data_IF_886511228871
#
_entry.id   IF_886511228871
#
_cell.length_a   1.000
_cell.length_b   1.000
_cell.length_c   1.000
_cell.angle_alpha   90.00
_cell.angle_beta   90.00
_cell.angle_gamma   90.00
#
_symmetry.space_group_name_H-M   'P 1'
#
loop_
_entity.id
_entity.type
_entity.pdbx_description
1 polymer ?
#
# COMPACT_ATOMS: atom_id res chain seq x y z
N UNK A 1 -4.22 -8.95 -32.76
CA UNK A 1 -5.84 -8.65 -32.23
C UNK A 1 -6.34 -9.63 -31.35
N UNK A 2 -5.35 -8.65 -30.08
CA UNK A 2 -5.20 -9.25 -28.37
C UNK A 2 -6.87 -8.49 -27.65
N UNK A 3 -7.58 -7.09 -28.49
CA UNK A 3 -8.37 -6.72 -27.87
C UNK A 3 -9.73 -6.54 -27.24
N UNK A 4 -10.24 -8.18 -27.99
CA UNK A 4 -11.16 -8.35 -27.75
C UNK A 4 -12.04 -9.48 -26.94
N UNK A 5 -10.56 -9.89 -26.14
CA UNK A 5 -11.40 -11.01 -25.12
C UNK A 5 -12.56 -10.38 -24.46
N UNK A 6 -13.71 -10.93 -24.03
CA UNK A 6 -14.24 -11.19 -23.74
C UNK A 6 -14.15 -11.09 -22.00
N UNK A 7 -14.37 -10.32 -21.01
CA UNK A 7 -13.88 -10.39 -19.76
C UNK A 7 -15.25 -10.64 -19.26
N UNK A 8 -14.82 -11.82 -18.20
CA UNK A 8 -16.31 -12.50 -17.31
C UNK A 8 -16.17 -11.36 -16.02
N UNK A 9 -17.07 -11.33 -15.70
CA UNK A 9 -17.91 -11.12 -14.40
C UNK A 9 -16.99 -9.46 -13.66
N UNK A 10 -17.78 -8.25 -14.63
CA UNK A 10 -17.66 -6.74 -14.16
C UNK A 10 -19.02 -6.28 -14.47
N UNK A 11 -19.18 -5.64 -13.03
CA UNK A 11 -18.46 -4.83 -12.00
C UNK A 11 -18.21 -6.24 -11.30
N UNK A 12 -16.79 -5.59 -10.59
CA UNK A 12 -16.51 -5.97 -9.07
C UNK A 12 -16.93 -5.84 -7.78
N UNK A 13 -16.79 -6.69 -6.96
CA UNK A 13 -17.52 -6.27 -5.81
C UNK A 13 -16.72 -4.87 -5.40
N UNK A 14 -17.12 -3.43 -4.42
CA UNK A 14 -16.51 -2.52 -3.90
C UNK A 14 -15.85 -3.45 -2.57
N UNK A 15 -14.36 -2.68 -2.39
CA UNK A 15 -14.06 -3.44 -1.19
C UNK A 15 -14.74 -2.61 0.03
N UNK A 16 -14.82 -3.57 1.13
CA UNK A 16 -15.26 -3.59 2.38
C UNK A 16 -14.66 -3.07 3.37
N UNK A 17 -14.97 -2.75 5.02
CA UNK A 17 -14.42 -2.63 5.54
C UNK A 17 -14.04 -3.71 6.61
N UNK A 18 -13.22 -4.21 6.27
CA UNK A 18 -12.93 -5.83 6.44
C UNK A 18 -11.48 -5.88 7.51
N UNK A 19 -11.57 -6.68 8.68
CA UNK A 19 -10.17 -6.52 9.24
C UNK A 19 -9.37 -7.96 8.46
N UNK A 20 -8.14 -7.61 7.86
CA UNK A 20 -6.89 -8.60 7.23
C UNK A 20 -6.39 -9.06 7.73
N UNK A 21 -5.95 -10.87 8.24
CA UNK A 21 -5.07 -11.54 9.45
C UNK A 21 -3.94 -11.62 8.80
N UNK A 22 -2.48 -11.50 8.58
CA UNK A 22 -1.58 -12.24 8.55
C UNK A 22 -0.47 -12.66 9.60
N UNK A 23 0.18 -13.01 8.98
CA UNK A 23 1.55 -13.53 10.35
C UNK A 23 2.18 -12.53 11.57
N UNK A 24 2.45 -11.30 10.63
CA UNK A 24 3.05 -9.79 10.89
C UNK A 24 2.64 -8.77 11.35
N UNK A 25 1.44 -8.75 10.19
CA UNK A 25 0.72 -7.51 9.91
C UNK A 25 -0.60 -8.28 10.15
N UNK A 26 -1.49 -6.93 10.79
CA UNK A 26 -3.04 -7.08 10.50
C UNK A 26 -3.63 -5.51 10.21
N UNK A 27 -4.02 -5.95 8.84
CA UNK A 27 -4.75 -4.38 8.37
C UNK A 27 -6.40 -4.35 9.22
N UNK A 28 -6.56 -3.46 9.46
CA UNK A 28 -7.96 -2.74 10.74
C UNK A 28 -8.48 -1.59 9.65
N UNK A 29 -9.46 -1.52 9.25
CA UNK A 29 -10.40 -0.11 9.32
C UNK A 29 -10.19 0.62 10.35
N UNK A 30 -9.57 1.95 9.48
CA UNK A 30 -9.21 3.04 10.46
C UNK A 30 -10.06 3.67 11.13
N UNK A 31 -10.00 3.68 12.14
CA UNK A 31 -10.39 3.61 13.65
C UNK A 31 -9.22 4.87 14.52
N UNK A 32 -10.17 6.30 14.48
CA UNK A 32 -9.24 7.72 14.98
C UNK A 32 -8.95 7.24 16.63
N UNK A 33 -10.15 6.46 17.30
CA UNK A 33 -10.11 6.62 18.74
C UNK A 33 -9.08 5.52 18.90
N UNK A 34 -8.92 4.02 18.28
CA UNK A 34 -8.10 3.13 18.30
C UNK A 34 -6.46 3.24 18.10
N UNK A 35 -6.52 3.73 16.89
CA UNK A 35 -5.87 4.04 15.78
C UNK A 35 -4.60 5.34 15.75
N UNK A 36 -5.58 6.41 16.22
CA UNK A 36 -5.21 8.02 16.39
C UNK A 36 -3.79 8.48 16.57
N UNK A 37 -4.09 7.86 18.01
CA UNK A 37 -2.40 8.38 19.13
C UNK A 37 -1.07 7.82 18.33
N UNK A 38 -1.35 6.22 18.16
CA UNK A 38 -0.06 5.80 17.22
C UNK A 38 0.36 6.17 16.29
N UNK A 39 -1.01 6.43 15.26
CA UNK A 39 -0.69 6.65 13.86
C UNK A 39 -0.06 8.70 14.26
N UNK A 40 -0.35 9.22 14.63
CA UNK A 40 0.46 10.28 14.67
C UNK A 40 1.84 10.37 15.59
N UNK A 41 2.11 9.59 16.21
CA UNK A 41 3.55 9.38 16.85
C UNK A 41 4.09 8.90 15.78
N UNK A 42 3.52 7.81 14.86
CA UNK A 42 4.32 7.52 13.27
C UNK A 42 4.66 8.49 12.81
N UNK A 43 3.66 9.18 12.19
CA UNK A 43 3.28 10.56 11.31
C UNK A 43 4.69 11.54 11.49
N UNK A 44 4.37 11.68 12.83
CA UNK A 44 5.36 12.99 13.23
C UNK A 44 6.90 12.43 14.10
N UNK A 45 6.98 11.26 13.90
CA UNK A 45 8.24 10.68 14.40
C UNK A 45 9.58 11.41 13.36
N UNK A 46 10.66 11.15 14.15
CA UNK A 46 11.85 11.99 13.48
C UNK A 46 12.13 11.63 12.15
N UNK A 47 12.35 13.03 11.00
CA UNK A 47 12.57 12.70 9.54
C UNK A 47 11.05 12.89 9.34
N UNK A 48 9.87 13.17 9.90
CA UNK A 48 9.05 12.99 9.11
C UNK A 48 8.49 14.08 8.25
N UNK A 49 9.07 15.46 7.85
CA UNK A 49 9.33 16.26 6.31
C UNK A 49 9.47 15.33 5.50
N UNK A 50 10.40 14.51 5.43
CA UNK A 50 11.07 13.82 4.17
C UNK A 50 10.10 12.48 4.17
N UNK A 51 9.73 11.90 4.92
CA UNK A 51 8.36 11.27 4.53
C UNK A 51 7.11 11.73 4.32
N UNK A 52 6.63 12.97 4.96
CA UNK A 52 5.36 13.64 4.08
C UNK A 52 5.80 14.31 2.91
N UNK A 53 7.25 14.61 2.26
CA UNK A 53 7.22 15.14 1.24
C UNK A 53 6.23 14.91 0.18
N UNK A 54 6.20 13.63 -0.03
CA UNK A 54 5.37 13.21 -1.24
C UNK A 54 3.81 12.89 -1.23
N UNK A 55 3.67 13.28 0.13
CA UNK A 55 1.71 12.40 0.72
C UNK A 55 1.20 14.61 0.29
N UNK A 56 0.96 14.67 0.01
CA UNK A 56 0.42 16.44 -0.36
C UNK A 56 -0.94 16.70 0.37
N UNK A 57 -1.61 15.60 0.78
CA UNK A 57 -3.06 15.55 1.92
C UNK A 57 -2.85 15.69 2.97
N UNK A 58 -1.87 14.67 3.51
CA UNK A 58 -1.36 14.51 5.11
C UNK A 58 -0.95 16.10 5.80
N UNK A 59 -1.46 16.58 6.44
CA UNK A 59 -0.92 17.76 7.20
C UNK A 59 0.74 17.71 8.26
N UNK A 60 1.17 18.72 7.29
CA UNK A 60 2.55 19.23 7.87
C UNK A 60 2.71 19.09 9.34
N UNK A 61 2.29 19.49 9.89
CA UNK A 61 2.29 19.81 11.86
C UNK A 61 0.79 19.32 12.47
N UNK A 62 1.09 19.19 13.44
CA UNK A 62 0.33 17.88 14.44
C UNK A 62 -1.65 18.71 14.75
N UNK A 63 -1.13 19.74 14.31
CA UNK A 63 -2.54 20.99 14.04
C UNK A 63 -3.20 20.21 13.75
N UNK A 64 -4.41 20.06 13.62
CA UNK A 64 -5.89 19.76 12.22
C UNK A 64 -5.38 17.49 12.23
N UNK A 65 -4.25 17.23 12.69
CA UNK A 65 -4.12 16.25 11.94
C UNK A 65 -5.28 14.60 12.75
N UNK A 66 -5.73 15.02 13.70
CA UNK A 66 -6.86 14.65 14.44
C UNK A 66 -8.19 15.12 13.18
N UNK A 67 -8.59 15.92 13.13
CA UNK A 67 -9.89 15.80 12.35
C UNK A 67 -9.41 15.45 10.74
N UNK A 68 -8.04 15.51 10.39
CA UNK A 68 -7.76 15.04 9.12
C UNK A 68 -8.05 13.32 9.15
N UNK A 69 -7.32 13.12 10.16
CA UNK A 69 -7.56 11.53 9.97
C UNK A 69 -9.08 10.58 10.45
N UNK A 70 -9.90 11.69 11.20
CA UNK A 70 -10.96 11.38 11.06
C UNK A 70 -12.08 11.72 9.59
N UNK A 71 -11.88 12.87 8.86
CA UNK A 71 -12.29 12.85 7.43
C UNK A 71 -12.20 10.98 6.82
N UNK A 72 -10.76 10.81 7.01
CA UNK A 72 -9.84 9.82 5.92
C UNK A 72 -10.46 8.76 6.58
N UNK A 73 -11.28 8.70 7.63
CA UNK A 73 -11.82 7.51 8.24
C UNK A 73 -13.48 7.19 7.63
N UNK A 74 -14.00 7.75 7.69
CA UNK A 74 -15.44 8.21 7.10
C UNK A 74 -15.39 8.34 5.44
N UNK A 75 -13.96 8.04 4.89
CA UNK A 75 -14.33 7.87 3.29
C UNK A 75 -14.66 6.40 2.74
N UNK A 76 -15.23 6.25 2.07
CA UNK A 76 -15.12 4.68 1.49
C UNK A 76 -14.36 4.47 -0.08
N UNK A 77 -13.68 6.12 -0.05
CA UNK A 77 -12.74 6.17 -1.12
C UNK A 77 -12.05 7.18 -0.78
N UNK A 78 -10.91 7.43 -0.47
CA UNK A 78 -10.29 6.17 -0.13
C UNK A 78 -10.34 5.06 0.98
N UNK A 79 -10.64 4.07 1.08
CA UNK A 79 -10.95 2.92 1.87
C UNK A 79 -9.43 3.17 2.83
N UNK A 80 -9.40 3.46 3.92
CA UNK A 80 -8.13 3.68 4.44
C UNK A 80 -7.99 2.26 5.81
N UNK A 81 -7.08 1.54 5.46
CA UNK A 81 -6.49 0.27 6.85
C UNK A 81 -5.07 1.05 7.50
N UNK A 82 -5.67 0.90 8.88
CA UNK A 82 -4.80 1.04 9.80
C UNK A 82 -3.62 -0.36 9.60
N UNK A 83 -2.54 0.08 9.53
CA UNK A 83 -0.87 -1.29 10.00
C UNK A 83 -1.14 -1.90 11.25
N UNK A 84 -1.42 -2.57 11.32
CA UNK A 84 -0.51 -3.41 13.09
C UNK A 84 0.32 -4.45 13.13
N UNK A 85 1.23 -3.73 13.99
CA UNK A 85 2.35 -4.80 14.19
C UNK A 85 1.32 -6.09 14.98
N UNK A 86 1.55 -7.50 14.77
CA UNK A 86 1.46 -8.23 15.47
C UNK A 86 2.00 -9.13 16.84
N UNK A 87 3.46 -8.26 16.53
CA UNK A 87 4.36 -8.38 18.22
C UNK A 87 4.37 -7.10 18.83
N UNK A 88 3.99 -6.69 18.29
CA UNK A 88 3.82 -5.28 19.22
C UNK A 88 2.15 -5.26 19.99
N UNK A 89 1.06 -5.27 19.00
CA UNK A 89 -0.08 -4.89 19.25
C UNK A 89 -0.25 -3.21 18.36
N UNK A 90 0.73 -2.41 18.36
CA UNK A 90 0.69 -1.10 17.70
C UNK A 90 0.99 -1.02 16.52
N UNK A 91 -0.18 0.53 16.30
CA UNK A 91 -0.08 1.01 15.05
C UNK A 91 1.18 1.30 14.47
N UNK A 92 1.71 1.04 13.44
CA UNK A 92 2.98 1.67 13.12
C UNK A 92 2.68 2.51 11.82
N UNK A 93 1.79 2.48 11.24
CA UNK A 93 1.46 2.95 9.55
C UNK A 93 -0.08 2.81 8.85
N UNK A 94 -0.35 3.40 7.90
CA UNK A 94 -1.42 3.16 7.18
C UNK A 94 -1.44 3.33 5.75
N UNK A 95 -2.49 2.21 4.64
CA UNK A 95 -2.34 2.20 3.81
C UNK A 95 -3.97 2.35 3.53
N UNK A 96 -4.25 2.74 1.97
CA UNK A 96 -5.77 2.81 1.41
C UNK A 96 -5.92 2.34 0.00
N UNK A 97 -6.84 1.32 -0.31
CA UNK A 97 -7.33 0.78 -1.37
C UNK A 97 -8.54 2.52 -2.03
N UNK A 98 -7.83 3.02 -2.96
CA UNK A 98 -8.14 4.32 -3.75
C UNK A 98 -8.74 3.48 -5.18
N UNK A 99 -8.98 5.07 -5.55
CA UNK A 99 -9.61 5.01 -6.92
C UNK A 99 -10.39 3.67 -7.76
N UNK A 100 -11.26 2.96 -6.76
CA UNK A 100 -11.93 1.78 -6.93
C UNK A 100 -12.85 2.14 -8.09
N UNK A 101 -13.15 1.46 -9.18
CA UNK A 101 -12.98 1.42 -10.65
C UNK A 101 -13.88 0.36 -10.85
N UNK A 102 -15.43 -0.60 -9.84
CA UNK A 102 -15.58 -1.86 -10.21
C UNK A 102 -15.82 -2.33 -11.16
N UNK A 103 -16.46 -1.13 -12.53
CA UNK A 103 -16.61 -1.36 -13.74
C UNK A 103 -15.53 -1.90 -14.57
N UNK A 104 -14.82 -1.32 -14.49
CA UNK A 104 -13.21 -1.97 -14.96
C UNK A 104 -12.52 -2.64 -14.34
N UNK A 105 -12.74 -3.26 -12.83
CA UNK A 105 -11.81 -3.93 -11.80
C UNK A 105 -10.55 -3.72 -11.94
N UNK A 106 -10.32 -2.46 -11.33
CA UNK A 106 -9.32 -1.51 -11.88
C UNK A 106 -9.64 -0.73 -9.75
N UNK A 107 -8.20 -0.77 -8.97
CA UNK A 107 -8.12 -0.19 -7.55
C UNK A 107 -6.81 -0.05 -7.04
N UNK A 108 -6.56 0.72 -6.61
CA UNK A 108 -4.92 1.37 -6.53
C UNK A 108 -4.37 1.14 -4.45
N UNK A 109 -3.29 1.02 -4.54
CA UNK A 109 -2.98 0.90 -3.42
C UNK A 109 -1.99 2.20 -2.87
N UNK A 110 -2.56 3.15 -1.84
CA UNK A 110 -2.26 4.45 -2.03
C UNK A 110 -2.34 5.30 -0.72
N UNK A 111 -1.79 6.38 -0.79
CA UNK A 111 -1.88 6.75 0.72
C UNK A 111 -1.39 6.41 1.58
N UNK A 112 -0.13 5.76 1.31
CA UNK A 112 0.85 4.75 2.24
C UNK A 112 1.35 5.62 2.93
N UNK A 113 1.50 5.50 4.40
CA UNK A 113 2.39 5.47 5.24
C UNK A 113 2.87 5.11 6.19
N UNK A 114 4.09 4.25 6.46
CA UNK A 114 4.67 2.99 6.74
C UNK A 114 5.91 4.08 7.89
N UNK A 115 5.60 4.28 9.51
CA UNK A 115 6.12 4.69 10.20
C UNK A 115 7.61 4.19 10.28
N UNK A 116 8.48 4.45 11.07
CA UNK A 116 10.16 4.28 11.33
C UNK A 116 9.88 2.62 12.17
N UNK A 117 8.80 2.08 13.11
CA UNK A 117 8.82 1.14 13.24
C UNK A 117 8.63 -0.34 11.67
N UNK A 118 7.87 0.23 10.89
CA UNK A 118 7.10 -0.75 9.95
C UNK A 118 8.12 -0.59 8.46
N UNK A 119 8.41 0.08 8.32
CA UNK A 119 8.90 0.63 6.99
C UNK A 119 10.13 -0.18 6.71
N UNK A 120 10.26 -0.81 5.57
CA UNK A 120 11.54 -1.46 5.21
C UNK A 120 11.57 -2.91 6.18
N UNK A 121 10.16 -3.33 6.87
CA UNK A 121 10.20 -4.27 7.83
C UNK A 121 9.09 -5.76 6.74
N UNK A 122 9.04 -6.95 7.66
CA UNK A 122 8.29 -7.88 7.00
C UNK A 122 6.47 -7.92 7.76
N UNK A 123 6.72 -6.62 8.22
CA UNK A 123 5.39 -6.17 8.74
C UNK A 123 4.60 -5.39 7.33
N UNK A 124 5.50 -4.15 6.86
CA UNK A 124 5.53 -3.60 5.66
C UNK A 124 4.97 -4.12 4.52
N UNK A 125 5.48 -5.54 4.41
CA UNK A 125 5.86 -6.38 3.25
C UNK A 125 4.54 -6.97 3.23
N UNK A 126 4.07 -7.57 4.17
CA UNK A 126 2.91 -8.15 4.87
C UNK A 126 1.51 -7.40 4.46
N UNK A 127 1.60 -6.34 4.96
CA UNK A 127 0.67 -5.30 5.05
C UNK A 127 0.30 -5.15 3.58
N UNK A 128 1.11 -5.13 2.52
CA UNK A 128 1.17 -5.26 1.36
C UNK A 128 0.43 -5.94 0.46
N UNK A 129 1.27 -7.76 1.06
CA UNK A 129 0.42 -8.96 0.39
C UNK A 129 -1.17 -9.18 0.81
N UNK A 130 -1.53 -8.45 2.06
CA UNK A 130 -2.57 -8.73 2.38
C UNK A 130 -4.01 -7.80 1.69
N UNK A 131 -3.42 -6.77 1.48
CA UNK A 131 -3.66 -5.95 0.71
C UNK A 131 -4.08 -6.12 -0.93
N UNK A 132 -3.00 -6.70 -1.35
CA UNK A 132 -3.03 -7.31 -2.92
C UNK A 132 -3.89 -8.71 -3.24
N UNK A 133 -3.71 -9.05 -1.75
CA UNK A 133 -4.80 -10.50 -1.54
C UNK A 133 -6.20 -10.26 -1.83
N UNK A 134 -6.74 -9.35 -1.07
CA UNK A 134 -7.63 -8.88 -0.83
C UNK A 134 -8.49 -8.22 -2.10
N UNK A 135 -7.50 -7.61 -3.07
CA UNK A 135 -8.31 -6.91 -4.08
C UNK A 135 -8.33 -7.61 -5.50
N UNK A 136 -7.35 -9.03 -5.26
CA UNK A 136 -6.80 -10.05 -6.54
C UNK A 136 -8.59 -11.63 -5.87
N UNK A 137 -7.36 -11.92 -4.69
CA UNK A 137 -8.09 -13.14 -4.29
C UNK A 137 -9.36 -13.13 -4.11
N UNK A 138 -9.89 -12.11 -2.99
CA UNK A 138 -11.34 -11.79 -2.64
C UNK A 138 -12.15 -11.30 -3.19
N UNK A 139 -11.52 -9.67 -4.13
CA UNK A 139 -12.55 -8.95 -4.58
C UNK A 139 -12.76 -9.51 -6.23
N UNK A 140 -11.47 -10.53 -7.07
CA UNK A 140 -11.56 -10.50 -7.88
C UNK A 140 -11.28 -9.39 -9.15
N UNK A 141 -10.42 -8.24 -8.72
CA UNK A 141 -10.18 -7.06 -9.26
C UNK A 141 -8.91 -7.77 -10.48
N UNK A 142 -8.82 -6.97 -11.93
CA UNK A 142 -7.89 -7.94 -12.60
C UNK A 142 -6.49 -6.66 -12.70
N UNK A 143 -6.66 -5.80 -11.75
CA UNK A 143 -5.86 -4.46 -12.34
C UNK A 143 -5.26 -3.86 -10.69
N UNK A 144 -4.15 -3.57 -10.01
CA UNK A 144 -3.91 -3.13 -8.85
C UNK A 144 -2.71 -1.98 -9.36
N UNK A 145 -3.12 -1.01 -9.35
CA UNK A 145 -2.69 0.22 -9.28
C UNK A 145 -1.52 0.69 -8.19
N UNK A 146 -0.11 1.28 -8.38
CA UNK A 146 0.37 1.90 -7.63
C UNK A 146 1.13 3.43 -8.27
N UNK A 147 0.61 4.58 -7.61
CA UNK A 147 1.20 5.96 -8.75
C UNK A 147 2.04 6.66 -7.40
N UNK A 148 2.84 7.35 -8.00
CA UNK A 148 3.73 8.01 -7.08
C UNK A 148 4.38 9.13 -7.61
N UNK A 149 4.16 10.60 -7.01
CA UNK A 149 5.49 11.37 -7.69
C UNK A 149 6.88 10.47 -8.41
N UNK A 150 6.62 11.28 -9.86
CA UNK A 150 8.15 10.56 -10.34
C UNK A 150 9.65 10.76 -9.59
N UNK A 151 9.43 12.16 -8.96
CA UNK A 151 11.02 12.10 -8.04
C UNK A 151 10.74 11.20 -6.85
N UNK A 152 9.47 10.70 -6.67
CA UNK A 152 9.94 9.71 -5.16
C UNK A 152 10.50 8.15 -5.57
N UNK A 153 11.91 8.27 -6.08
CA UNK A 153 13.03 6.92 -5.68
C UNK A 153 12.54 6.03 -4.94
N UNK A 154 12.44 6.29 -3.49
CA UNK A 154 11.86 5.53 -2.56
C UNK A 154 10.39 4.31 -3.04
N UNK A 155 9.80 5.12 -3.45
CA UNK A 155 8.12 4.67 -3.60
C UNK A 155 8.29 4.13 -4.97
N UNK A 156 9.13 4.05 -6.19
CA UNK A 156 9.03 3.68 -7.24
C UNK A 156 9.42 2.18 -7.07
N UNK A 157 10.84 2.10 -5.76
CA UNK A 157 11.82 1.08 -6.07
C UNK A 157 10.89 -0.04 -5.17
N UNK A 158 9.86 0.69 -4.40
CA UNK A 158 8.71 -0.27 -3.42
C UNK A 158 7.91 -1.12 -4.42
N UNK A 159 7.24 0.06 -5.73
CA UNK A 159 6.59 -1.07 -6.41
C UNK A 159 7.27 -1.80 -7.31
N UNK A 160 8.39 -1.25 -7.93
CA UNK A 160 9.57 -2.43 -8.62
C UNK A 160 9.45 -4.35 -7.89
N UNK A 161 10.09 -3.55 -6.09
CA UNK A 161 10.39 -4.41 -5.15
C UNK A 161 8.91 -5.46 -5.13
N UNK A 162 7.93 -5.00 -5.41
CA UNK A 162 6.67 -5.81 -4.77
C UNK A 162 6.03 -6.49 -5.81
N UNK A 163 6.78 -6.11 -7.25
CA UNK A 163 6.32 -6.84 -8.45
C UNK A 163 5.42 -6.14 -9.65
N UNK A 164 5.35 -4.44 -9.01
CA UNK A 164 4.83 -4.19 -10.20
C UNK A 164 5.29 -3.92 -11.59
N UNK A 165 4.97 -3.50 -12.62
CA UNK A 165 5.57 -3.46 -13.79
C UNK A 165 4.99 -1.72 -14.24
N UNK A 166 6.74 -1.14 -13.83
CA UNK A 166 6.07 0.51 -14.43
C UNK A 166 5.89 0.51 -16.18
N UNK A 167 4.81 1.35 -16.27
CA UNK A 167 3.88 1.98 -17.36
C UNK A 167 4.32 3.19 -18.28
N UNK A 168 4.75 4.21 -17.34
CA UNK A 168 5.29 5.09 -17.88
C UNK A 168 5.23 6.25 -17.20
N UNK A 169 5.23 7.48 -17.24
CA UNK A 169 5.49 8.53 -16.45
C UNK A 169 4.11 9.76 -16.97
N UNK A 170 3.15 10.32 -16.40
CA UNK A 170 2.32 11.36 -16.88
C UNK A 170 3.19 12.75 -16.49
N UNK A 171 3.26 13.34 -17.68
CA UNK A 171 4.18 14.59 -17.38
C UNK A 171 3.25 15.61 -17.00
N UNK A 172 3.50 16.74 -16.36
CA UNK A 172 2.58 17.59 -15.96
C UNK A 172 1.19 17.20 -15.45
N UNK A 173 1.53 16.39 -14.51
CA UNK A 173 0.14 15.42 -14.01
C UNK A 173 -1.11 16.59 -13.38
N UNK A 174 -0.15 17.18 -12.23
CA UNK A 174 -1.05 17.20 -11.30
C UNK A 174 0.14 18.55 -11.31
N UNK A 175 -1.19 19.61 -10.28
CA UNK A 175 0.06 20.65 -9.07
C UNK A 175 0.12 20.36 -8.01
N UNK A 176 0.87 20.44 -7.46
CA UNK A 176 0.94 20.05 -6.11
C UNK A 176 1.84 21.04 -5.18
N UNK A 177 0.90 22.13 -4.08
CA UNK A 177 1.45 22.86 -3.31
C UNK A 177 2.08 24.22 -4.09
N UNK A 178 1.27 24.07 -5.67
CA UNK A 178 1.97 25.38 -6.11
C UNK A 178 2.87 24.63 -7.00
N UNK A 179 3.46 23.34 -7.09
CA UNK A 179 4.47 22.51 -7.67
C UNK A 179 4.18 21.67 -8.96
N UNK A 180 5.06 21.78 -10.11
CA UNK A 180 4.41 20.59 -10.92
C UNK A 180 4.83 19.63 -10.40
N UNK A 181 4.08 18.01 -10.31
CA UNK A 181 4.22 16.63 -10.21
C UNK A 181 3.87 16.20 -11.56
N UNK A 182 4.74 15.13 -12.20
CA UNK A 182 4.78 13.70 -12.54
C UNK A 182 4.65 12.49 -12.26
N UNK A 183 3.92 12.17 -12.48
CA UNK A 183 3.37 11.14 -11.99
C UNK A 183 3.81 9.77 -12.57
N UNK A 184 4.46 8.81 -11.85
CA UNK A 184 5.06 7.62 -12.03
C UNK A 184 3.86 6.41 -12.12
N UNK A 185 3.40 5.70 -13.46
CA UNK A 185 2.15 5.06 -12.68
C UNK A 185 3.13 3.46 -12.76
N UNK A 186 2.49 2.65 -12.36
CA UNK A 186 3.02 0.84 -12.26
C UNK A 186 1.90 0.40 -12.00
N UNK A 187 1.36 -0.92 -12.50
CA UNK A 187 0.50 -1.71 -11.97
C UNK A 187 1.02 -3.48 -12.22
N UNK A 188 0.23 -3.98 -11.08
CA UNK A 188 0.39 -5.53 -11.20
C UNK A 188 -1.17 -5.82 -11.53
N UNK A 189 -1.29 -6.85 -12.74
CA UNK A 189 -2.13 -7.61 -13.26
C UNK A 189 -2.67 -8.99 -12.55
N UNK A 190 -3.60 -9.41 -12.61
CA UNK A 190 -4.28 -10.64 -11.89
C UNK A 190 -3.46 -12.05 -12.40
N UNK A 191 -2.79 -11.89 -13.88
CA UNK A 191 -2.39 -13.22 -14.38
C UNK A 191 -0.89 -13.26 -13.76
N UNK A 192 -0.17 -12.03 -13.14
CA UNK A 192 1.24 -11.66 -12.65
C UNK A 192 0.66 -11.79 -11.02
N UNK A 193 -0.15 -12.03 -10.72
CA UNK A 193 -0.68 -12.13 -8.92
C UNK A 193 0.17 -13.52 -8.66
N UNK A 194 -0.42 -14.29 -8.84
CA UNK A 194 0.07 -15.71 -8.77
C UNK A 194 1.47 -15.74 -8.39
N UNK A 195 2.31 -15.72 -9.40
CA UNK A 195 3.98 -15.19 -9.06
C UNK A 195 3.77 -14.24 -7.76
N UNK A 196 3.72 -13.21 -7.90
CA UNK A 196 3.94 -12.55 -6.73
C UNK A 196 3.69 -12.48 -5.46
N UNK A 197 2.26 -13.06 -5.02
CA UNK A 197 2.49 -14.21 -4.05
C UNK A 197 3.27 -15.06 -3.70
N UNK A 198 3.58 -16.00 -4.68
CA UNK A 198 4.20 -16.96 -4.27
C UNK A 198 5.48 -16.50 -3.71
N UNK A 199 5.91 -15.59 -4.46
CA UNK A 199 7.47 -14.73 -4.10
C UNK A 199 7.16 -14.09 -2.69
N UNK A 200 6.05 -13.40 -2.27
CA UNK A 200 5.95 -12.60 -1.34
C UNK A 200 5.35 -13.58 -0.18
N UNK A 201 4.83 -14.96 -0.16
CA UNK A 201 5.08 -15.80 0.74
C UNK A 201 6.12 -16.66 1.16
N UNK A 202 6.57 -16.68 0.25
CA UNK A 202 8.18 -17.26 0.57
C UNK A 202 9.22 -16.11 0.93
N UNK A 203 9.23 -15.36 0.86
CA UNK A 203 9.77 -14.31 1.77
C UNK A 203 9.36 -13.52 2.71
N UNK A 204 8.06 -13.81 2.95
CA UNK A 204 7.56 -13.47 4.40
C UNK A 204 7.85 -14.77 5.47
N UNK A 205 7.90 -16.16 4.91
CA UNK A 205 8.20 -17.49 5.97
C UNK A 205 9.44 -17.37 6.63
N UNK A 206 9.28 -17.63 7.93
CA UNK A 206 10.22 -17.59 9.20
C UNK A 206 11.15 -17.87 8.88
N UNK A 207 11.78 -18.87 8.18
CA UNK A 207 12.88 -19.38 7.72
C UNK A 207 14.25 -18.55 6.67
N UNK A 208 13.20 -17.73 6.25
CA UNK A 208 13.57 -16.36 5.49
C UNK A 208 14.35 -15.32 6.56
N UNK A 209 14.38 -15.29 7.82
CA UNK A 209 14.98 -14.58 8.56
C UNK A 209 15.54 -15.19 9.61
N UNK A 210 16.87 -14.66 10.27
CA UNK A 210 17.55 -14.95 11.14
C UNK A 210 17.07 -14.68 12.58
N UNK A 211 17.73 -15.01 13.82
CA UNK A 211 17.54 -14.72 14.96
C UNK A 211 17.19 -13.03 15.12
N UNK A 212 17.97 -12.69 14.68
CA UNK A 212 18.04 -11.30 14.50
C UNK A 212 17.13 -10.41 13.59
N UNK A 213 16.59 -11.11 13.01
CA UNK A 213 15.57 -11.05 12.01
C UNK A 213 15.62 -10.19 10.34
N UNK A 214 16.64 -10.36 10.55
CA UNK A 214 17.64 -10.04 8.95
C UNK A 214 16.87 -11.08 8.10
N UNK A 215 16.63 -10.58 6.84
CA UNK A 215 16.51 -11.66 5.60
C UNK A 215 17.77 -12.12 5.42
N UNK A 216 17.25 -13.61 4.72
CA UNK A 216 18.67 -14.23 4.01
C UNK A 216 18.51 -13.90 2.60
N UNK A 217 17.64 -13.84 2.66
CA UNK A 217 16.97 -13.89 0.92
C UNK A 217 16.74 -12.20 0.67
N UNK A 218 16.41 -11.66 -0.32
CA UNK A 218 15.67 -10.42 -0.74
C UNK A 218 14.61 -11.03 -1.21
N UNK A 219 13.56 -9.89 -1.41
CA UNK A 219 12.39 -10.38 -2.08
C UNK A 219 12.72 -10.48 -3.98
N UNK A 220 13.74 -10.08 -4.71
CA UNK A 220 14.20 -10.30 -5.67
C UNK A 220 14.76 -11.57 -5.93
N UNK A 221 15.69 -11.94 -5.11
CA UNK A 221 16.50 -13.32 -5.38
C UNK A 221 15.60 -13.94 -5.16
N UNK A 222 14.41 -14.12 -3.87
CA UNK A 222 13.42 -15.33 -4.00
C UNK A 222 12.54 -14.97 -5.28
N UNK A 223 12.46 -14.41 -5.89
CA UNK A 223 11.49 -13.96 -7.45
C UNK A 223 12.34 -14.91 -8.58
N UNK A 224 13.48 -14.45 -8.44
CA UNK A 224 14.34 -15.19 -9.90
C UNK A 224 14.59 -16.54 -9.62
N UNK A 225 14.24 -17.41 -8.67
CA UNK A 225 14.71 -18.90 -8.23
C UNK A 225 13.42 -19.93 -8.86
#
# INVERSE_FOLDING_TARGET
MRFMRRLPDVPRPRPERVVLEGRYARLEPLDPARHGADLHAATFAPGHDERLRYLPTVPRQPDGYAAWLAAMAAADDPLVFAVIDRATGRCGGRQALMRIVPEHGVIELGGILWGPAVARTRVATEAFALAAGYAFDALGYRRFEWKCDAENAPSRRAAERFGFTYEGTFRQHMVVRGRNRDTAWFALLDHEWPAAKAALGAWTAPGNFDAEGRQRRTLGEVRGS
#
